data_IF_490942057881
#
_entry.id   IF_490942057881
#
_cell.length_a   1.000
_cell.length_b   1.000
_cell.length_c   1.000
_cell.angle_alpha   90.00
_cell.angle_beta   90.00
_cell.angle_gamma   90.00
#
_symmetry.space_group_name_H-M   'P 1'
#
loop_
_entity.id
_entity.type
_entity.pdbx_description
1 polymer ?
#
# COMPACT_ATOMS: atom_id res chain seq x y z
N UNK A 1 -22.45 -23.54 0.31
CA UNK A 1 -21.60 -24.21 -0.31
C UNK A 1 -20.44 -23.60 -1.16
N UNK A 2 -19.21 -24.29 -0.93
CA UNK A 2 -18.12 -23.48 -1.33
C UNK A 2 -18.35 -23.25 -2.83
N UNK A 3 -17.83 -21.77 -3.33
CA UNK A 3 -17.54 -21.18 -4.69
C UNK A 3 -16.71 -21.86 -5.22
N UNK A 4 -17.13 -22.62 -6.97
CA UNK A 4 -15.99 -24.12 -7.53
C UNK A 4 -15.95 -22.91 -8.63
N UNK A 5 -14.58 -21.90 -8.64
CA UNK A 5 -13.85 -21.70 -10.18
C UNK A 5 -13.44 -22.44 -11.27
N UNK A 6 -13.55 -22.62 -12.23
CA UNK A 6 -12.41 -23.19 -13.60
C UNK A 6 -11.25 -22.14 -14.09
N UNK A 7 -10.42 -22.97 -13.81
CA UNK A 7 -9.50 -21.89 -14.44
C UNK A 7 -9.07 -22.01 -16.26
N UNK A 8 -9.35 -20.72 -16.90
CA UNK A 8 -9.47 -20.32 -18.00
C UNK A 8 -8.46 -20.37 -18.39
N UNK A 9 -8.16 -19.76 -20.07
CA UNK A 9 -7.10 -20.14 -21.06
C UNK A 9 -6.01 -18.55 -20.11
N UNK A 10 -4.88 -19.00 -20.38
CA UNK A 10 -3.67 -18.20 -19.99
C UNK A 10 -3.78 -18.18 -18.90
N UNK A 11 -4.15 -19.23 -17.90
CA UNK A 11 -4.11 -19.10 -16.05
C UNK A 11 -4.99 -18.01 -15.72
N UNK A 12 -6.21 -17.65 -16.17
CA UNK A 12 -6.92 -16.67 -15.46
C UNK A 12 -8.32 -17.26 -15.05
N UNK A 13 -8.50 -16.94 -13.93
CA UNK A 13 -9.49 -17.19 -12.69
C UNK A 13 -10.63 -15.98 -12.71
N UNK A 14 -12.10 -16.36 -13.09
CA UNK A 14 -12.85 -15.40 -13.15
C UNK A 14 -12.89 -15.62 -11.59
N UNK A 15 -12.66 -14.24 -10.46
CA UNK A 15 -13.56 -14.03 -9.82
C UNK A 15 -15.08 -14.13 -8.99
N UNK A 16 -15.79 -14.94 -8.82
CA UNK A 16 -17.20 -15.09 -8.10
C UNK A 16 -17.90 -13.04 -7.30
N UNK A 17 -18.85 -12.85 -8.17
CA UNK A 17 -19.10 -11.24 -8.11
C UNK A 17 -19.55 -10.81 -6.61
N UNK A 18 -19.92 -12.32 -6.28
CA UNK A 18 -20.36 -12.47 -4.22
C UNK A 18 -18.91 -11.40 -3.70
N UNK A 19 -17.80 -12.37 -4.17
CA UNK A 19 -16.42 -12.60 -3.80
C UNK A 19 -16.01 -10.82 -3.90
N UNK A 20 -16.19 -10.40 -5.27
CA UNK A 20 -15.34 -9.06 -5.88
C UNK A 20 -16.25 -7.86 -4.90
N UNK A 21 -17.57 -8.56 -4.90
CA UNK A 21 -18.07 -7.30 -3.72
C UNK A 21 -18.01 -7.14 -2.79
N UNK A 22 -17.61 -8.29 -2.00
CA UNK A 22 -17.57 -8.86 -0.22
C UNK A 22 -15.85 -7.95 0.27
N UNK A 23 -14.77 -8.30 -0.96
CA UNK A 23 -13.61 -7.70 -1.28
C UNK A 23 -13.30 -6.26 -1.54
N UNK A 24 -14.37 -5.88 -1.93
CA UNK A 24 -14.34 -4.64 -2.91
C UNK A 24 -13.59 -4.57 -3.97
N UNK A 25 -13.21 -5.55 -4.75
CA UNK A 25 -11.82 -5.85 -5.56
C UNK A 25 -12.48 -5.29 -6.89
N UNK A 26 -11.89 -4.13 -7.60
CA UNK A 26 -11.85 -3.78 -8.76
C UNK A 26 -11.25 -3.75 -10.12
N UNK A 27 -11.16 -3.50 -10.89
CA UNK A 27 -10.53 -3.40 -11.91
C UNK A 27 -9.04 -2.30 -11.89
N UNK A 28 -7.89 -2.94 -11.72
CA UNK A 28 -6.70 -2.48 -11.13
C UNK A 28 -6.12 -2.64 -9.81
N UNK A 29 -7.08 -3.36 -8.89
CA UNK A 29 -7.28 -4.28 -7.59
C UNK A 29 -5.89 -5.01 -7.53
N UNK A 30 -4.71 -4.60 -6.88
CA UNK A 30 -3.33 -5.44 -6.99
C UNK A 30 -4.13 -6.90 -5.60
N UNK A 31 -3.09 -7.88 -6.53
CA UNK A 31 -3.11 -8.49 -5.24
C UNK A 31 -1.96 -9.84 -5.17
N UNK A 32 -1.75 -9.87 -4.02
CA UNK A 32 -0.42 -10.85 -3.94
C UNK A 32 -0.91 -12.27 -3.34
N UNK A 33 -0.11 -13.12 -4.32
CA UNK A 33 -0.06 -14.59 -4.43
C UNK A 33 0.58 -15.24 -3.65
N UNK A 34 0.21 -16.20 -2.75
CA UNK A 34 1.59 -16.87 -1.62
C UNK A 34 0.94 -18.55 -1.95
N UNK A 35 1.95 -19.37 -2.30
CA UNK A 35 2.10 -20.55 -2.28
C UNK A 35 1.67 -21.34 -1.09
N UNK A 36 0.79 -21.80 -0.22
CA UNK A 36 1.25 -22.67 0.91
C UNK A 36 0.88 -24.03 0.26
N UNK A 37 1.07 -24.98 1.69
CA UNK A 37 1.01 -26.40 1.59
C UNK A 37 -0.37 -26.96 1.05
N UNK A 38 0.18 -28.13 0.10
CA UNK A 38 -1.03 -28.79 0.13
C UNK A 38 -1.82 -28.27 -1.29
N UNK A 39 -1.54 -27.35 -1.78
CA UNK A 39 -1.66 -26.78 -2.90
C UNK A 39 -2.70 -25.60 -3.08
N UNK A 40 -2.76 -25.30 -1.35
CA UNK A 40 -3.54 -23.64 -1.10
C UNK A 40 -2.64 -22.43 -1.85
N UNK A 41 -3.66 -21.29 -1.83
CA UNK A 41 -2.61 -20.23 -2.90
C UNK A 41 -4.38 -19.41 -1.64
N UNK A 42 -2.89 -18.66 -1.13
CA UNK A 42 -3.47 -17.09 -0.23
C UNK A 42 -3.06 -16.14 -1.07
N UNK A 43 -4.22 -15.55 -1.29
CA UNK A 43 -4.44 -14.34 -1.97
C UNK A 43 -4.65 -12.81 -0.78
N UNK A 44 -3.83 -11.68 -0.64
CA UNK A 44 -4.21 -10.80 -0.47
C UNK A 44 -4.01 -9.29 -1.27
N UNK A 45 -5.43 -8.71 -1.11
CA UNK A 45 -5.23 -7.23 -1.66
C UNK A 45 -4.01 -6.62 -1.10
N UNK A 46 -3.34 -5.89 -2.14
CA UNK A 46 -2.41 -4.87 -1.93
C UNK A 46 -2.87 -3.21 -1.69
N UNK A 47 -2.74 -2.63 -0.80
CA UNK A 47 -3.76 -1.13 -0.76
C UNK A 47 -2.92 -0.46 -1.73
N UNK A 48 -4.15 0.22 -2.50
CA UNK A 48 -4.00 1.66 -3.59
C UNK A 48 -2.58 2.36 -2.66
N UNK A 49 -2.38 2.91 -4.24
CA UNK A 49 -1.41 4.32 -3.46
C UNK A 49 -1.74 5.43 -3.16
N UNK A 50 -3.46 5.68 -2.72
CA UNK A 50 -4.42 6.26 -2.50
C UNK A 50 -4.47 6.01 -0.39
N UNK A 51 -4.72 4.78 -0.52
CA UNK A 51 -4.78 4.19 1.01
C UNK A 51 -3.57 3.97 1.04
N UNK A 52 -2.20 3.91 0.64
CA UNK A 52 -1.19 3.47 1.03
C UNK A 52 -0.64 5.35 1.71
N UNK A 53 -0.99 5.94 1.05
CA UNK A 53 -0.91 7.75 0.89
C UNK A 53 -1.60 7.86 2.25
N UNK A 54 -3.05 7.30 2.37
CA UNK A 54 -3.84 8.25 3.71
C UNK A 54 -3.38 7.18 5.26
N UNK A 55 -2.86 5.80 5.15
CA UNK A 55 -2.23 5.26 5.93
C UNK A 55 -0.87 6.02 6.48
N UNK A 56 -0.22 6.70 5.94
CA UNK A 56 0.99 7.43 5.91
C UNK A 56 1.17 8.66 6.22
N UNK A 57 -0.39 9.58 6.23
CA UNK A 57 -0.79 10.43 6.88
C UNK A 57 -0.91 10.95 7.96
N UNK A 58 -0.10 11.95 8.79
CA UNK A 58 0.18 11.93 10.20
C UNK A 58 0.89 10.51 10.55
N UNK A 59 2.08 9.87 10.28
CA UNK A 59 2.42 9.09 10.89
C UNK A 59 4.13 9.82 11.09
N UNK A 60 4.35 10.36 10.69
CA UNK A 60 5.09 11.73 10.96
C UNK A 60 5.18 12.59 12.27
N UNK A 61 3.91 12.95 12.88
CA UNK A 61 3.89 13.70 13.59
C UNK A 61 3.53 12.69 14.84
N UNK A 62 3.62 11.99 15.06
CA UNK A 62 3.74 10.53 16.21
C UNK A 62 4.88 10.82 17.04
N UNK A 63 5.64 11.41 16.45
CA UNK A 63 7.53 11.28 17.36
C UNK A 63 7.84 12.54 17.28
N UNK A 64 6.30 13.68 16.93
CA UNK A 64 7.02 15.03 17.43
C UNK A 64 6.65 15.46 18.55
N UNK A 65 7.78 16.31 19.76
CA UNK A 65 6.74 17.38 20.50
C UNK A 65 5.91 18.21 20.72
N UNK A 66 5.22 18.71 21.14
CA UNK A 66 4.30 19.47 21.19
C UNK A 66 5.21 20.63 20.84
N UNK A 67 4.90 21.25 19.68
CA UNK A 67 5.57 22.48 19.22
C UNK A 67 6.78 22.73 18.37
N UNK A 68 6.99 21.12 18.41
CA UNK A 68 8.53 20.57 17.30
C UNK A 68 7.98 21.30 15.42
N UNK A 69 8.05 22.57 15.08
CA UNK A 69 8.75 22.28 13.85
C UNK A 69 9.34 21.77 13.39
N UNK A 70 9.23 20.56 12.22
CA UNK A 70 10.11 20.12 11.56
C UNK A 70 10.44 20.78 10.68
N UNK A 71 9.24 21.06 9.75
CA UNK A 71 9.76 21.60 8.07
C UNK A 71 10.72 22.97 9.07
N UNK A 72 10.63 23.71 9.62
CA UNK A 72 11.46 25.05 10.01
C UNK A 72 13.11 24.56 10.09
N UNK A 73 12.94 23.82 10.67
CA UNK A 73 14.29 22.91 11.19
C UNK A 73 14.86 22.07 9.84
N UNK A 74 14.47 21.93 9.02
CA UNK A 74 14.83 20.75 7.53
C UNK A 74 15.19 22.60 6.73
N UNK A 75 14.46 23.39 6.70
CA UNK A 75 14.74 24.42 6.45
C UNK A 75 16.01 25.40 6.33
N UNK A 76 16.25 25.39 8.19
CA UNK A 76 17.42 25.78 8.47
C UNK A 76 18.55 24.80 8.10
N UNK A 77 18.09 23.76 8.49
CA UNK A 77 19.69 22.59 7.85
C UNK A 77 19.74 22.89 6.76
N UNK A 78 18.86 23.07 5.42
CA UNK A 78 19.56 22.89 3.92
C UNK A 78 20.06 24.70 4.05
N UNK A 79 19.90 25.48 4.67
CA UNK A 79 19.64 26.90 4.21
C UNK A 79 21.38 27.03 4.65
N UNK A 80 21.94 26.27 5.36
CA UNK A 80 23.21 26.03 6.26
C UNK A 80 23.97 25.54 5.39
N UNK A 81 23.98 24.16 4.60
CA UNK A 81 24.36 23.03 3.69
C UNK A 81 24.82 24.06 2.35
N UNK A 82 23.64 24.74 1.87
CA UNK A 82 23.74 25.37 0.73
C UNK A 82 24.92 26.94 0.71
N UNK A 83 24.94 27.19 2.15
CA UNK A 83 25.87 28.34 2.91
C UNK A 83 27.59 27.97 2.92
N UNK A 84 27.53 26.55 3.35
CA UNK A 84 28.72 25.94 3.67
C UNK A 84 29.34 25.01 2.33
N UNK A 85 28.84 25.39 1.13
CA UNK A 85 29.09 25.15 0.16
C UNK A 85 29.65 26.39 -0.86
N UNK A 86 29.56 27.63 -0.29
CA UNK A 86 30.08 28.54 -0.75
C UNK A 86 31.80 28.68 -0.76
N UNK A 87 32.75 28.74 -1.73
CA UNK A 87 33.69 28.89 -1.99
C UNK A 87 34.73 29.87 -0.85
#
# INVERSE_FOLDING_TARGET
MPLITTVAEKNQVALPAELAHALNIKPGTQLEWIQEQGGVLRVKLLPSRGELADRLQGLGRGGLHPGDDPVARLIEERSREDNDGAP
#
